data_IF_110599792743
#
_entry.id   IF_110599792743
#
_cell.length_a   1.000
_cell.length_b   1.000
_cell.length_c   1.000
_cell.angle_alpha   90.00
_cell.angle_beta   90.00
_cell.angle_gamma   90.00
#
_symmetry.space_group_name_H-M   'P 1'
#
loop_
_entity.id
_entity.type
_entity.pdbx_description
1 polymer ?
#
# COMPACT_ATOMS: atom_id res chain seq x y z
N UNK A 1 34.73 37.34 24.11
CA UNK A 1 33.62 36.71 23.14
C UNK A 1 34.10 37.25 21.83
N UNK A 2 34.46 36.85 20.59
CA UNK A 2 34.67 37.08 19.17
C UNK A 2 33.16 37.63 18.71
N UNK A 3 33.75 38.95 18.28
CA UNK A 3 32.65 39.65 17.70
C UNK A 3 31.53 39.04 16.30
N UNK A 4 30.41 38.98 16.42
CA UNK A 4 29.56 38.58 15.47
C UNK A 4 29.94 39.58 14.64
N UNK A 5 30.27 38.75 12.95
CA UNK A 5 30.63 38.98 11.85
C UNK A 5 29.20 39.26 10.34
N UNK A 6 29.15 40.03 9.93
CA UNK A 6 28.35 40.07 8.71
C UNK A 6 27.69 38.85 8.09
N UNK A 7 28.86 37.91 8.32
CA UNK A 7 29.55 36.72 7.51
C UNK A 7 28.62 35.87 7.91
N UNK A 8 28.62 35.93 9.67
CA UNK A 8 27.81 35.01 10.62
C UNK A 8 26.12 35.27 10.37
N UNK A 9 26.06 37.06 9.90
CA UNK A 9 24.58 36.95 9.75
C UNK A 9 24.19 36.89 8.64
N UNK A 10 24.67 36.49 7.47
CA UNK A 10 24.11 35.72 6.35
C UNK A 10 24.18 34.37 6.71
N UNK A 11 24.81 33.79 6.81
CA UNK A 11 24.89 32.10 7.21
C UNK A 11 23.42 31.84 8.29
N UNK A 12 23.39 32.81 9.26
CA UNK A 12 22.18 32.87 9.99
C UNK A 12 20.81 32.97 9.58
N UNK A 13 20.72 34.19 9.01
CA UNK A 13 19.72 34.17 7.79
C UNK A 13 19.52 33.33 6.86
N UNK A 14 20.65 32.82 6.48
CA UNK A 14 20.36 31.90 5.12
C UNK A 14 19.74 30.33 5.81
N UNK A 15 20.32 29.83 7.08
CA UNK A 15 20.17 28.85 7.63
C UNK A 15 18.54 28.77 7.91
N UNK A 16 17.93 29.85 8.23
CA UNK A 16 16.76 30.28 8.89
C UNK A 16 15.73 30.04 7.54
N UNK A 17 16.01 31.12 6.64
CA UNK A 17 15.02 31.39 5.00
C UNK A 17 15.32 29.70 4.84
N UNK A 18 16.18 28.82 4.64
CA UNK A 18 15.91 27.57 4.22
C UNK A 18 15.82 26.00 4.87
N UNK A 19 15.27 26.30 6.49
CA UNK A 19 14.13 25.77 7.22
C UNK A 19 13.15 25.86 6.90
N UNK A 20 12.67 27.41 6.93
CA UNK A 20 11.39 28.47 6.47
C UNK A 20 11.08 27.32 5.16
N UNK A 21 11.48 27.55 4.10
CA UNK A 21 11.76 27.23 2.90
C UNK A 21 11.10 25.48 2.90
N UNK A 22 12.09 24.76 3.57
CA UNK A 22 11.54 23.55 3.28
C UNK A 22 10.33 23.04 4.31
N UNK A 23 9.96 24.04 5.24
CA UNK A 23 8.84 23.77 6.12
C UNK A 23 7.38 24.28 4.76
N UNK A 24 7.59 25.45 4.52
CA UNK A 24 6.48 25.97 3.24
C UNK A 24 6.53 25.13 2.20
N UNK A 25 7.47 24.46 1.61
CA UNK A 25 7.56 23.21 0.20
C UNK A 25 6.91 22.22 1.04
N UNK A 26 6.95 21.56 2.06
CA UNK A 26 6.30 20.64 2.81
C UNK A 26 4.68 20.99 3.04
N UNK A 27 4.43 21.91 3.63
CA UNK A 27 3.36 22.64 3.74
C UNK A 27 2.28 23.08 2.58
N UNK A 28 3.08 23.37 1.18
CA UNK A 28 2.09 23.61 -0.02
C UNK A 28 1.44 22.24 -0.29
N UNK A 29 0.20 22.16 0.39
CA UNK A 29 -1.05 21.20 -0.53
C UNK A 29 -1.32 21.85 -2.07
N UNK A 30 0.12 21.31 -2.70
CA UNK A 30 -0.09 21.23 -4.10
C UNK A 30 -1.65 20.60 -5.04
N UNK A 31 -1.96 19.41 -4.07
CA UNK A 31 -2.85 18.59 -4.35
C UNK A 31 -4.31 18.31 -3.13
N UNK A 32 -5.38 18.82 -3.45
CA UNK A 32 -6.06 17.91 -2.54
C UNK A 32 -6.66 16.80 -2.62
N UNK A 33 -7.11 15.83 -1.80
CA UNK A 33 -7.53 14.31 -2.34
C UNK A 33 -8.95 14.68 -3.46
N UNK A 34 -9.14 13.42 -4.47
CA UNK A 34 -10.02 13.87 -4.92
C UNK A 34 -10.84 12.27 -4.29
N UNK A 35 -12.55 12.91 -5.31
CA UNK A 35 -13.56 11.89 -5.03
C UNK A 35 -13.15 10.26 -5.37
N UNK A 36 -13.30 9.32 -4.94
CA UNK A 36 -12.60 7.67 -6.18
C UNK A 36 -12.89 7.93 -7.76
N UNK A 37 -11.99 7.70 -8.21
CA UNK A 37 -12.17 7.81 -9.94
C UNK A 37 -12.06 6.14 -10.69
N UNK A 38 -12.79 6.23 -10.81
CA UNK A 38 -12.95 4.27 -11.27
C UNK A 38 -12.19 4.35 -12.70
N UNK A 39 -11.26 3.21 -12.70
CA UNK A 39 -10.57 3.12 -14.16
C UNK A 39 -10.25 1.55 -14.44
N UNK A 40 -10.10 0.96 -15.61
CA UNK A 40 -9.85 -0.37 -15.53
C UNK A 40 -8.54 -0.85 -15.08
N UNK A 41 -8.49 -1.71 -14.77
CA UNK A 41 -7.31 -2.47 -14.18
C UNK A 41 -6.29 -2.77 -15.59
N UNK A 42 -6.86 -2.81 -16.82
CA UNK A 42 -5.53 -3.00 -17.28
C UNK A 42 -5.37 -1.29 -18.11
N UNK A 43 -6.24 -0.01 -17.50
CA UNK A 43 -5.44 0.89 -17.91
C UNK A 43 -5.03 1.40 -16.70
N UNK A 44 -4.79 1.12 -15.68
CA UNK A 44 -3.68 1.08 -14.76
C UNK A 44 -2.25 0.53 -14.40
N UNK A 45 -2.37 -0.77 -14.36
CA UNK A 45 -1.83 -2.11 -14.50
C UNK A 45 -1.43 -2.06 -16.08
N UNK A 46 0.05 -1.86 -16.41
CA UNK A 46 0.54 -2.18 -17.42
C UNK A 46 1.93 -3.57 -17.78
N UNK A 47 2.24 -4.32 -18.49
CA UNK A 47 3.40 -4.51 -19.18
C UNK A 47 4.45 -3.52 -19.00
N UNK A 48 5.20 -3.90 -17.63
CA UNK A 48 6.30 -3.33 -17.45
C UNK A 48 7.83 -4.18 -17.19
N UNK A 49 8.47 -3.91 -17.73
CA UNK A 49 9.97 -4.10 -17.55
C UNK A 49 10.44 -4.02 -15.86
N UNK A 50 10.27 -4.90 -14.92
CA UNK A 50 11.29 -4.51 -13.85
C UNK A 50 13.18 -4.33 -14.12
N UNK A 51 13.94 -3.89 -13.10
CA UNK A 51 15.27 -4.08 -13.09
C UNK A 51 15.88 -4.50 -12.15
N UNK A 52 16.09 -5.57 -11.69
CA UNK A 52 16.25 -6.54 -10.47
C UNK A 52 18.28 -6.46 -10.34
N UNK A 53 18.76 -6.28 -9.37
CA UNK A 53 20.55 -6.08 -9.29
C UNK A 53 20.47 -8.18 -9.35
N UNK A 54 21.57 -8.16 -9.77
CA UNK A 54 21.37 -10.04 -10.03
C UNK A 54 22.11 -10.43 -8.39
N UNK A 55 22.79 -9.55 -7.44
CA UNK A 55 23.08 -10.22 -6.44
C UNK A 55 21.79 -9.43 -5.19
N UNK A 56 20.90 -9.15 -5.45
CA UNK A 56 20.15 -8.34 -4.33
C UNK A 56 19.21 -9.55 -4.00
N UNK A 57 18.20 -9.40 -2.85
CA UNK A 57 17.11 -10.29 -2.35
C UNK A 57 16.26 -10.28 -3.08
N UNK A 58 15.92 -8.95 -3.76
CA UNK A 58 14.75 -9.03 -4.92
C UNK A 58 14.87 -10.22 -6.14
N UNK A 59 16.50 -10.31 -6.43
CA UNK A 59 16.70 -11.34 -7.05
C UNK A 59 15.83 -12.72 -7.52
N UNK A 60 15.63 -13.45 -6.09
CA UNK A 60 14.95 -14.27 -6.27
C UNK A 60 13.26 -13.59 -6.17
N UNK A 61 12.47 -14.31 -7.17
CA UNK A 61 11.32 -13.37 -7.72
C UNK A 61 10.17 -14.74 -6.89
N UNK A 62 10.26 -15.24 -6.05
CA UNK A 62 9.17 -16.13 -5.40
C UNK A 62 8.66 -17.42 -6.04
N UNK A 63 9.10 -17.54 -7.78
CA UNK A 63 8.58 -17.91 -8.48
C UNK A 63 8.25 -19.28 -8.47
N UNK A 64 8.58 -20.20 -7.32
CA UNK A 64 8.49 -21.76 -6.77
C UNK A 64 7.05 -21.25 -5.94
N UNK A 65 6.64 -19.98 -5.54
CA UNK A 65 5.84 -19.96 -4.73
C UNK A 65 4.40 -19.13 -5.83
N UNK A 66 4.71 -18.46 -6.18
CA UNK A 66 3.83 -17.71 -7.57
C UNK A 66 3.13 -18.03 -8.79
N UNK A 67 4.36 -18.64 -9.06
CA UNK A 67 4.22 -19.00 -10.63
C UNK A 67 2.89 -19.55 -11.37
N UNK A 68 2.48 -20.49 -10.71
CA UNK A 68 0.86 -21.38 -11.08
C UNK A 68 0.19 -21.04 -9.83
N UNK A 69 -0.16 -19.60 -9.23
CA UNK A 69 -1.37 -19.59 -8.16
C UNK A 69 -1.91 -18.63 -8.97
N UNK A 70 -3.59 -19.03 -8.94
CA UNK A 70 -4.13 -18.29 -10.06
C UNK A 70 -4.60 -17.02 -9.56
N UNK A 71 -4.53 -16.68 -7.76
CA UNK A 71 -4.80 -15.52 -7.29
C UNK A 71 -3.20 -14.71 -7.48
N UNK A 72 -2.08 -15.17 -7.93
CA UNK A 72 -1.20 -13.79 -8.00
C UNK A 72 -1.00 -13.39 -8.96
N UNK A 73 -1.20 -12.01 -9.72
CA UNK A 73 -0.96 -11.49 -11.09
C UNK A 73 0.09 -11.55 -11.65
N UNK A 74 1.38 -11.71 -11.03
CA UNK A 74 2.29 -11.84 -12.22
C UNK A 74 2.64 -13.38 -12.28
N UNK A 75 4.21 -13.28 -12.52
CA UNK A 75 4.74 -14.62 -12.64
C UNK A 75 5.35 -14.73 -11.43
N UNK A 76 6.16 -13.95 -10.89
CA UNK A 76 7.22 -13.83 -10.12
C UNK A 76 6.87 -12.69 -9.00
N UNK A 77 7.37 -12.53 -7.81
CA UNK A 77 7.23 -11.59 -6.83
C UNK A 77 8.70 -11.08 -6.72
N UNK A 78 9.17 -10.48 -7.46
CA UNK A 78 10.44 -9.52 -7.05
C UNK A 78 10.31 -8.31 -5.98
N UNK A 79 9.88 -8.32 -4.91
CA UNK A 79 9.77 -7.88 -3.86
C UNK A 79 10.84 -8.14 -2.55
N UNK A 80 10.84 -6.63 -1.62
CA UNK A 80 11.90 -7.03 -0.50
C UNK A 80 11.43 -8.68 0.63
N UNK A 81 11.87 -8.74 1.63
CA UNK A 81 12.33 -9.42 2.64
C UNK A 81 10.79 -9.34 3.25
N UNK A 82 10.17 -7.92 3.46
CA UNK A 82 8.62 -7.83 4.02
C UNK A 82 7.52 -8.01 3.17
N UNK A 83 8.05 -7.94 1.46
CA UNK A 83 6.56 -8.08 0.67
C UNK A 83 6.74 -9.76 0.05
N UNK A 84 8.13 -10.50 0.37
CA UNK A 84 8.33 -12.20 0.09
C UNK A 84 7.36 -12.78 1.68
N UNK A 85 7.42 -12.12 2.93
CA UNK A 85 7.19 -12.66 3.90
C UNK A 85 5.30 -12.58 3.92
N UNK A 86 5.11 -11.23 3.24
CA UNK A 86 3.40 -11.27 3.31
C UNK A 86 2.66 -12.14 2.66
N UNK A 87 3.62 -12.68 1.01
CA UNK A 87 2.95 -13.17 0.39
C UNK A 87 2.98 -15.04 0.30
N UNK A 88 3.89 -15.17 1.11
CA UNK A 88 4.16 -16.44 2.16
C UNK A 88 3.11 -16.75 2.92
N UNK A 89 2.61 -15.57 3.79
CA UNK A 89 1.07 -15.33 4.62
C UNK A 89 0.41 -15.77 3.71
N UNK A 90 0.08 -14.61 2.91
CA UNK A 90 -1.51 -14.89 2.49
C UNK A 90 -1.60 -16.02 1.72
N UNK A 91 -0.46 -16.64 1.09
CA UNK A 91 -0.51 -18.32 0.24
C UNK A 91 -1.31 -19.25 1.24
N UNK A 92 -0.60 -19.40 2.29
CA UNK A 92 -0.93 -20.07 3.66
C UNK A 92 -2.12 -19.97 3.86
N UNK A 93 -3.10 -19.05 3.91
CA UNK A 93 -4.31 -18.57 4.06
C UNK A 93 -4.97 -18.52 2.94
N UNK A 94 -4.91 -18.43 1.62
CA UNK A 94 -5.44 -18.62 0.68
C UNK A 94 -6.73 -19.35 0.62
N UNK A 95 -6.66 -20.65 1.05
CA UNK A 95 -7.31 -21.81 1.02
C UNK A 95 -8.78 -21.36 2.04
N UNK A 96 -8.63 -20.69 2.92
CA UNK A 96 -9.56 -20.16 3.84
C UNK A 96 -10.41 -18.83 2.88
N UNK A 97 -9.72 -17.96 2.82
CA UNK A 97 -9.96 -17.08 2.06
C UNK A 97 -10.89 -17.44 0.39
N UNK A 98 -10.49 -18.51 -0.27
CA UNK A 98 -11.04 -19.05 -0.93
C UNK A 98 -12.22 -19.76 -0.62
N UNK A 99 -12.41 -20.35 0.24
CA UNK A 99 -13.81 -20.67 0.42
C UNK A 99 -15.76 -20.16 0.76
N UNK A 100 -15.30 -18.16 0.86
CA UNK A 100 -15.86 -17.47 1.26
C UNK A 100 -15.73 -16.57 0.02
N UNK A 101 -14.86 -16.73 -0.78
CA UNK A 101 -14.51 -15.39 -1.77
C UNK A 101 -14.08 -17.04 -3.29
N UNK A 102 -14.18 -15.81 -4.87
CA UNK A 102 -14.11 -16.08 -5.51
C UNK A 102 -13.17 -15.04 -6.54
N UNK A 103 -12.83 -14.92 -7.46
CA UNK A 103 -12.43 -13.77 -7.97
C UNK A 103 -11.15 -13.30 -7.55
N UNK A 104 -10.35 -13.60 -6.54
CA UNK A 104 -9.04 -13.61 -5.60
C UNK A 104 -8.11 -13.46 -6.50
N UNK A 105 -7.64 -11.82 -6.74
CA UNK A 105 -6.71 -10.99 -7.30
C UNK A 105 -5.68 -10.38 -6.38
N UNK A 106 -4.35 -10.91 -6.22
CA UNK A 106 -3.27 -10.00 -5.24
C UNK A 106 -2.55 -9.31 -6.50
N UNK A 107 -2.70 -8.00 -6.54
CA UNK A 107 -1.83 -7.28 -7.55
C UNK A 107 -0.42 -6.90 -6.73
N UNK A 108 0.57 -6.99 -6.90
CA UNK A 108 1.89 -6.13 -6.77
C UNK A 108 1.68 -4.87 -7.77
N UNK A 109 2.04 -3.54 -6.62
CA UNK A 109 1.40 -2.14 -6.91
C UNK A 109 2.46 -1.47 -8.62
N UNK A 110 3.93 -1.90 -7.68
CA UNK A 110 4.92 -1.57 -8.57
C UNK A 110 5.10 0.33 -8.97
N UNK A 111 4.47 0.71 -7.69
CA UNK A 111 4.27 2.09 -7.85
C UNK A 111 3.07 2.73 -9.36
N UNK A 112 2.56 1.76 -9.71
CA UNK A 112 1.28 1.83 -10.94
C UNK A 112 0.50 2.93 -9.97
N UNK A 113 -0.08 2.76 -9.45
CA UNK A 113 -0.92 2.78 -8.12
C UNK A 113 -1.31 3.88 -7.20
N UNK A 114 -1.55 5.14 -7.10
CA UNK A 114 -1.01 5.89 -6.13
C UNK A 114 -2.42 6.49 -5.51
N UNK A 115 -3.05 6.69 -3.89
CA UNK A 115 -3.46 7.17 -3.59
C UNK A 115 -3.45 8.10 -2.90
N UNK A 116 -4.05 9.34 -2.67
CA UNK A 116 -3.93 10.63 -2.10
C UNK A 116 -4.70 10.63 -1.23
N UNK A 117 -4.20 11.39 0.37
CA UNK A 117 -5.08 11.67 1.23
C UNK A 117 -5.87 13.02 1.74
N UNK A 118 -6.58 13.24 2.33
CA UNK A 118 -7.33 14.58 2.75
C UNK A 118 -5.94 16.06 2.58
N UNK A 119 -4.92 15.38 2.68
CA UNK A 119 -4.04 16.68 3.01
C UNK A 119 -2.75 16.43 1.59
N UNK A 120 -3.57 16.00 0.51
CA UNK A 120 -2.49 15.87 -0.60
C UNK A 120 -0.95 14.59 -0.19
N UNK A 121 -1.28 14.10 0.62
CA UNK A 121 -0.22 13.51 0.64
C UNK A 121 -0.59 12.23 -0.30
N UNK A 122 0.88 11.70 -1.22
CA UNK A 122 0.90 10.66 -1.84
C UNK A 122 1.05 9.25 -1.34
N UNK A 123 0.30 8.74 -1.32
CA UNK A 123 0.87 6.84 -0.69
C UNK A 123 0.84 6.03 -1.95
N UNK A 124 1.26 4.96 -2.39
CA UNK A 124 1.96 4.06 -3.11
C UNK A 124 1.50 2.67 -2.37
N UNK A 125 0.59 1.89 -2.35
CA UNK A 125 0.08 0.80 -1.80
C UNK A 125 1.42 -0.29 -2.04
N UNK A 126 1.66 -1.40 -1.34
CA UNK A 126 2.82 -2.40 -2.00
C UNK A 126 1.62 -3.44 -2.77
N UNK A 127 0.34 -3.37 -2.27
CA UNK A 127 -0.23 -4.28 -2.43
C UNK A 127 -1.54 -3.54 -2.96
N UNK A 128 -2.50 -4.63 -3.59
CA UNK A 128 -4.07 -4.74 -3.77
C UNK A 128 -4.72 -5.61 -4.07
N UNK A 129 -5.44 -6.15 -2.92
CA UNK A 129 -6.45 -7.51 -2.90
C UNK A 129 -7.74 -7.13 -3.80
N UNK A 130 -7.93 -7.72 -5.01
CA UNK A 130 -8.97 -7.95 -5.04
C UNK A 130 -9.87 -9.29 -4.83
N UNK A 131 -11.17 -9.27 -4.06
CA UNK A 131 -11.98 -10.70 -4.19
C UNK A 131 -13.10 -10.35 -3.80
N UNK A 132 -14.09 -11.49 -4.71
CA UNK A 132 -15.92 -10.94 -4.49
C UNK A 132 -16.30 -11.82 -3.81
N UNK A 133 -17.27 -11.76 -2.70
CA UNK A 133 -17.67 -12.70 -2.24
C UNK A 133 -19.15 -13.70 -2.66
N UNK A 134 -18.64 -14.81 -2.61
CA UNK A 134 -19.43 -16.07 -3.41
C UNK A 134 -20.70 -15.96 -3.30
N UNK A 135 -21.26 -15.46 -1.75
CA UNK A 135 -22.76 -15.35 -1.06
C UNK A 135 -23.14 -14.02 -0.62
N UNK A 136 -24.33 -13.67 -0.34
CA UNK A 136 -25.06 -12.62 0.21
C UNK A 136 -24.96 -11.74 -1.18
N UNK A 137 -24.62 -10.21 -0.95
CA UNK A 137 -24.80 -9.13 -1.61
C UNK A 137 -23.72 -9.09 -3.15
N UNK A 138 -22.81 -9.92 -2.95
CA UNK A 138 -21.92 -9.99 -4.24
C UNK A 138 -20.95 -8.85 -4.12
N UNK A 139 -20.54 -8.18 -3.01
CA UNK A 139 -19.87 -7.04 -2.60
C UNK A 139 -18.00 -8.03 -3.11
N UNK A 140 -17.42 -7.00 -4.00
CA UNK A 140 -16.13 -6.81 -4.41
C UNK A 140 -15.47 -6.07 -3.30
N UNK A 141 -14.12 -6.80 -2.57
CA UNK A 141 -13.50 -6.06 -1.75
C UNK A 141 -12.19 -5.10 -2.67
N UNK A 142 -11.90 -3.99 -2.57
CA UNK A 142 -10.34 -3.80 -3.24
C UNK A 142 -9.95 -3.53 -1.92
N UNK A 143 -8.88 -4.24 -1.43
CA UNK A 143 -7.79 -4.01 -0.22
C UNK A 143 -6.59 -3.32 -0.36
N UNK A 144 -6.25 -2.39 -0.17
CA UNK A 144 -4.54 -1.51 -0.23
C UNK A 144 -3.78 -2.30 1.33
N UNK A 145 -2.50 -3.15 0.99
CA UNK A 145 -1.71 -3.55 1.79
C UNK A 145 -0.58 -2.58 2.01
N UNK A 146 0.06 -2.80 3.08
CA UNK A 146 1.26 -2.28 2.97
C UNK A 146 2.06 -3.18 4.02
N UNK A 147 2.85 -4.26 3.71
CA UNK A 147 4.24 -4.80 4.25
C UNK A 147 5.56 -3.75 5.01
N UNK A 148 5.63 -4.24 6.17
CA UNK A 148 6.56 -2.92 6.81
C UNK A 148 7.32 -3.91 7.82
N UNK A 149 9.14 -3.31 8.09
CA UNK A 149 9.70 -3.73 8.56
C UNK A 149 9.50 -3.64 10.64
N UNK A 150 10.12 -4.33 11.51
CA UNK A 150 9.82 -4.03 12.24
C UNK A 150 10.19 -2.80 13.07
N UNK A 151 11.22 -1.78 12.42
CA UNK A 151 10.91 -0.62 12.53
C UNK A 151 10.07 0.65 12.10
N UNK A 152 8.99 0.81 12.08
CA UNK A 152 8.15 1.72 11.36
C UNK A 152 8.65 3.30 11.99
N UNK A 153 9.20 3.84 10.82
CA UNK A 153 9.84 5.08 10.59
C UNK A 153 8.64 6.02 10.80
N UNK A 154 9.45 6.98 11.62
CA UNK A 154 7.92 8.02 11.98
C UNK A 154 7.17 8.80 10.81
N UNK A 155 8.23 8.90 10.20
CA UNK A 155 7.69 9.20 8.16
C UNK A 155 6.62 8.38 7.85
N UNK A 156 6.41 7.29 7.85
CA UNK A 156 5.61 6.31 7.72
C UNK A 156 4.32 6.02 8.41
N UNK A 157 4.40 6.45 9.69
CA UNK A 157 3.40 6.22 10.66
C UNK A 157 1.50 6.98 10.01
N UNK A 158 1.89 8.09 8.95
CA UNK A 158 0.52 8.83 8.44
C UNK A 158 0.27 8.02 7.76
N UNK A 159 0.92 7.21 7.00
CA UNK A 159 -0.01 5.84 6.20
C UNK A 159 -0.27 4.69 6.60
N UNK A 160 -0.36 4.28 7.76
CA UNK A 160 -0.96 3.58 8.52
C UNK A 160 -2.23 4.36 8.77
N UNK A 161 -1.83 5.36 9.41
CA UNK A 161 -3.32 6.28 9.78
C UNK A 161 -4.23 6.39 8.57
N UNK A 162 -3.69 6.46 7.15
CA UNK A 162 -4.56 7.09 6.03
C UNK A 162 -5.01 5.58 5.74
N UNK A 163 -4.52 4.28 5.94
CA UNK A 163 -4.92 2.69 5.39
C UNK A 163 -6.11 2.76 6.56
N UNK A 164 -6.00 2.97 8.02
CA UNK A 164 -7.30 2.67 9.13
C UNK A 164 -8.39 4.05 8.64
N UNK A 165 -8.00 5.26 8.03
CA UNK A 165 -9.20 5.95 7.66
C UNK A 165 -9.87 5.48 6.90
N UNK A 166 -9.33 4.59 5.73
CA UNK A 166 -10.15 4.12 4.61
C UNK A 166 -10.81 2.55 4.75
N UNK A 167 -10.49 2.26 6.13
CA UNK A 167 -11.09 1.32 6.33
C UNK A 167 -12.43 1.24 6.98
N UNK A 168 -12.25 2.95 7.84
CA UNK A 168 -13.46 2.93 9.24
C UNK A 168 -14.46 3.90 8.26
N UNK A 169 -14.03 4.46 6.90
CA UNK A 169 -15.02 5.04 5.79
C UNK A 169 -16.17 3.95 5.25
N UNK A 170 -15.95 2.86 5.53
CA UNK A 170 -16.31 1.86 5.11
C UNK A 170 -17.38 1.84 3.65
N UNK A 171 -16.48 2.97 2.63
CA UNK A 171 -16.37 3.39 1.37
C UNK A 171 -17.54 2.06 0.46
N UNK A 172 -18.71 2.33 -0.05
CA UNK A 172 -19.20 0.71 -0.97
C UNK A 172 -19.21 2.21 -2.22
N UNK A 173 -18.48 1.54 -3.30
CA UNK A 173 -19.21 2.50 -4.37
C UNK A 173 -20.12 1.15 -5.47
N UNK A 174 -20.68 1.88 -6.11
CA UNK A 174 -21.01 0.99 -7.70
C UNK A 174 -20.69 1.18 -8.71
N UNK A 175 -20.49 0.31 -9.18
CA UNK A 175 -19.91 0.44 -10.86
C UNK A 175 -20.48 -0.82 -11.48
N UNK A 176 -21.58 0.17 -12.60
CA UNK A 176 -22.49 -1.00 -13.36
C UNK A 176 -23.21 -1.74 -12.36
N UNK A 177 -23.45 -3.06 -12.25
CA UNK A 177 -24.51 -3.96 -11.25
C UNK A 177 -23.44 -4.46 -10.01
N UNK A 178 -22.04 -4.03 -10.29
CA UNK A 178 -21.21 -4.90 -9.24
C UNK A 178 -20.94 -3.61 -7.54
N UNK A 179 -20.91 -3.99 -6.67
CA UNK A 179 -20.84 -3.11 -5.40
C UNK A 179 -19.65 -3.59 -5.23
N UNK A 180 -18.57 -2.38 -4.87
CA UNK A 180 -17.31 -2.25 -4.00
C UNK A 180 -17.02 -2.27 -2.70
N UNK A 181 -16.33 -2.52 -2.08
CA UNK A 181 -15.69 -2.11 -0.85
C UNK A 181 -14.64 -1.67 -0.89
N UNK A 182 -14.18 -0.28 -0.72
CA UNK A 182 -12.81 0.01 -0.49
C UNK A 182 -12.35 -0.19 0.55
N UNK A 183 -11.04 -0.55 1.12
CA UNK A 183 -10.69 -0.68 2.56
C UNK A 183 -9.39 -0.66 2.77
N UNK A 184 -8.39 -0.29 3.61
CA UNK A 184 -7.63 -0.49 4.08
C UNK A 184 -7.12 -1.59 5.22
N UNK A 185 -5.89 -2.32 5.04
CA UNK A 185 -5.59 -3.26 6.57
C UNK A 185 -4.42 -2.14 7.30
N UNK A 186 -4.02 -2.96 8.33
CA UNK A 186 -2.87 -1.90 9.09
C UNK A 186 -1.60 -2.25 8.26
N UNK A 187 -0.41 -1.96 8.70
CA UNK A 187 0.76 -2.49 8.39
C UNK A 187 0.99 -3.93 8.71
N UNK A 188 1.44 -4.65 7.35
CA UNK A 188 1.84 -6.26 7.80
C UNK A 188 2.95 -6.04 8.35
N UNK A 189 3.20 -6.62 9.21
CA UNK A 189 4.76 -7.13 9.81
C UNK A 189 5.01 -8.50 10.22
N UNK A 190 5.88 -9.42 9.91
CA UNK A 190 5.85 -10.81 10.07
C UNK A 190 5.79 -11.13 11.87
N UNK A 191 6.29 -10.44 12.49
CA UNK A 191 5.99 -10.27 13.89
C UNK A 191 5.23 -10.58 15.08
N UNK A 192 3.80 -9.62 13.36
CA UNK A 192 2.76 -9.46 14.05
C UNK A 192 1.68 -9.81 13.18
N UNK A 193 2.44 -11.07 12.38
CA UNK A 193 1.72 -12.15 11.62
C UNK A 193 0.03 -12.25 11.95
N UNK A 194 -0.16 -13.10 13.40
CA UNK A 194 -1.40 -13.36 13.63
C UNK A 194 -2.13 -11.90 13.64
N UNK A 195 -1.62 -11.14 14.33
CA UNK A 195 -2.51 -10.11 14.53
C UNK A 195 -3.22 -9.08 13.50
N UNK A 196 -2.43 -9.16 12.08
CA UNK A 196 -2.53 -8.74 10.35
C UNK A 196 -3.63 -9.91 10.15
N UNK A 197 -3.24 -10.80 10.72
CA UNK A 197 -4.44 -12.08 10.09
C UNK A 197 -5.62 -11.88 10.55
N UNK A 198 -5.33 -12.07 12.09
CA UNK A 198 -6.96 -11.91 12.49
C UNK A 198 -8.09 -10.22 12.66
N UNK A 199 -7.15 -9.31 11.36
CA UNK A 199 -8.05 -8.32 11.32
C UNK A 199 -8.07 -8.05 9.88
N UNK A 200 -6.95 -9.14 8.79
CA UNK A 200 -7.48 -9.57 7.69
C UNK A 200 -8.70 -10.20 7.45
N UNK A 201 -8.92 -11.42 8.42
CA UNK A 201 -9.98 -12.20 8.41
C UNK A 201 -10.92 -11.27 9.11
N UNK A 202 -11.35 -10.44 9.77
CA UNK A 202 -12.42 -9.41 10.42
C UNK A 202 -12.63 -8.85 9.64
N UNK A 203 -11.64 -7.89 8.73
CA UNK A 203 -12.47 -7.27 7.40
C UNK A 203 -13.16 -8.41 6.05
N UNK A 204 -12.46 -9.61 6.17
CA UNK A 204 -13.26 -10.48 4.97
C UNK A 204 -14.28 -11.40 5.70
N UNK A 205 -14.53 -10.99 6.82
CA UNK A 205 -15.58 -11.47 7.47
C UNK A 205 -15.40 -12.97 7.66
N UNK A 206 -13.82 -13.77 7.50
CA UNK A 206 -13.51 -15.00 7.17
C UNK A 206 -13.43 -15.44 8.82
N UNK A 207 -14.05 -16.51 9.27
CA UNK A 207 -13.76 -17.81 10.13
C UNK A 207 -12.28 -17.78 10.66
#
# INVERSE_FOLDING_TARGET
MSEITNKDYYLGVKSVLSEIELEIKSNLVQFEGSEYKQKRIHEVFKNKPIKVKKYDERADGQQNLVLNEPWYVYNANYGTSEEKAFVEMFAKRFENINKKYENIYLIRNERELKIIDKNGRAFEPDFILFCKQKSGEALTYQVFIEPKGKHIEEQDKWKDDFLKQIKDEKKTIKIDSDKYRITGVPFYNNSIENEFSNTLNTILDIE
#
